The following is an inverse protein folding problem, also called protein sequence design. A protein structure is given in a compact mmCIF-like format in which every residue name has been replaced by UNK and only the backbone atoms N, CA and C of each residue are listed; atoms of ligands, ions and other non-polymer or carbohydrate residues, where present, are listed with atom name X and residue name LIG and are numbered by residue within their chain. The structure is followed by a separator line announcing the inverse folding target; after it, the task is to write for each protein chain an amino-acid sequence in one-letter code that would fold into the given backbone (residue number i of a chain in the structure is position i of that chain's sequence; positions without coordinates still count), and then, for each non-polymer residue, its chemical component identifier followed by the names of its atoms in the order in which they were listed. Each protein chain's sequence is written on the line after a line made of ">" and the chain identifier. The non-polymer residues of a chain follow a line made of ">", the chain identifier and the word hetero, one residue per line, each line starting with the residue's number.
data_IF_327741928972
#
_entry.id   IF_327741928972
#
_cell.length_a   1.000
_cell.length_b   1.000
_cell.length_c   1.000
_cell.angle_alpha   90.00
_cell.angle_beta   90.00
_cell.angle_gamma   90.00
#
_symmetry.space_group_name_H-M   'P 1'
#
loop_
_entity.id
_entity.type
_entity.pdbx_description
1 polymer ?
#
# COMPACT_ATOMS: atom_id res chain seq x y z
N UNK A 1 40.20 53.05 -27.06
CA UNK A 1 40.73 51.90 -26.84
C UNK A 1 40.21 51.34 -25.93
N UNK A 2 38.63 50.09 -26.73
CA UNK A 2 38.27 49.38 -25.85
C UNK A 2 38.44 48.41 -25.76
N UNK A 3 38.89 47.55 -24.51
CA UNK A 3 39.62 45.92 -24.76
C UNK A 3 38.63 45.48 -24.82
N UNK A 4 39.07 44.39 -26.05
CA UNK A 4 38.79 43.64 -26.12
C UNK A 4 39.29 42.13 -25.34
N UNK A 5 38.69 41.59 -24.63
CA UNK A 5 38.83 40.46 -23.87
C UNK A 5 37.44 39.75 -23.68
N UNK A 6 36.82 38.54 -23.71
CA UNK A 6 37.17 37.25 -23.44
C UNK A 6 37.08 36.20 -24.05
N UNK A 7 37.42 35.92 -25.45
CA UNK A 7 37.37 34.45 -26.21
C UNK A 7 38.55 33.68 -25.51
N UNK A 8 39.48 34.02 -25.06
CA UNK A 8 40.24 33.01 -24.15
C UNK A 8 40.07 32.17 -23.25
N UNK A 9 39.13 32.75 -22.52
CA UNK A 9 38.64 31.99 -21.02
C UNK A 9 37.71 30.82 -21.46
N UNK A 10 36.77 31.29 -22.45
CA UNK A 10 35.47 30.22 -22.95
C UNK A 10 36.52 28.79 -23.11
N UNK A 11 37.26 29.08 -24.21
CA UNK A 11 38.14 28.06 -24.64
C UNK A 11 38.67 27.08 -23.58
N UNK A 12 39.45 27.37 -22.64
CA UNK A 12 40.28 27.24 -22.01
C UNK A 12 39.34 26.19 -21.08
N UNK A 13 38.21 27.09 -20.65
CA UNK A 13 37.05 26.33 -19.74
C UNK A 13 36.34 24.82 -20.44
N UNK A 14 35.89 25.08 -22.01
CA UNK A 14 35.68 24.17 -22.36
C UNK A 14 36.50 22.78 -22.61
N UNK A 15 37.77 23.11 -22.47
CA UNK A 15 39.22 22.07 -22.76
C UNK A 15 38.92 21.47 -21.33
N UNK A 16 39.45 22.05 -20.12
CA UNK A 16 38.98 21.53 -19.64
C UNK A 16 37.98 20.58 -18.94
N UNK A 17 37.00 21.19 -19.44
CA UNK A 17 35.44 20.14 -18.77
C UNK A 17 35.61 18.59 -19.86
N UNK A 18 36.55 18.65 -21.10
CA UNK A 18 36.55 17.91 -22.19
C UNK A 18 37.63 17.02 -21.50
N UNK A 19 38.90 17.27 -20.78
CA UNK A 19 39.63 16.63 -19.96
C UNK A 19 39.36 15.68 -18.98
N UNK A 20 38.19 16.51 -18.40
CA UNK A 20 37.63 15.94 -17.40
C UNK A 20 36.33 15.16 -17.33
N UNK A 21 35.84 15.18 -18.56
CA UNK A 21 35.30 13.90 -19.48
C UNK A 21 35.73 12.77 -19.28
N UNK A 22 36.74 12.69 -20.14
CA UNK A 22 37.78 11.48 -20.44
C UNK A 22 38.27 11.24 -19.67
N UNK A 23 38.86 11.18 -18.56
CA UNK A 23 38.89 10.94 -17.29
C UNK A 23 38.03 10.36 -16.67
N UNK A 24 37.44 11.03 -16.05
CA UNK A 24 35.86 10.52 -15.82
C UNK A 24 35.47 9.29 -16.44
N UNK A 25 35.76 9.34 -17.62
CA UNK A 25 35.22 7.71 -18.48
C UNK A 25 36.29 6.75 -18.62
N UNK A 26 37.26 6.77 -18.40
CA UNK A 26 38.27 6.13 -18.55
C UNK A 26 38.61 5.62 -17.20
N UNK A 27 37.62 6.45 -15.93
CA UNK A 27 37.95 5.39 -14.74
C UNK A 27 36.66 4.40 -14.36
N UNK A 28 35.51 5.27 -15.49
CA UNK A 28 34.29 4.04 -15.35
C UNK A 28 35.04 2.47 -16.47
N UNK A 29 35.33 2.92 -17.69
CA UNK A 29 36.09 1.55 -18.30
C UNK A 29 37.39 0.89 -17.45
N UNK A 30 38.48 1.59 -16.39
CA UNK A 30 39.33 0.64 -15.55
C UNK A 30 38.35 -0.14 -14.35
N UNK A 31 37.43 0.41 -13.59
CA UNK A 31 36.48 -0.09 -12.90
C UNK A 31 35.43 -1.87 -13.62
N UNK A 32 34.91 -1.21 -15.23
CA UNK A 32 34.44 -2.49 -15.64
C UNK A 32 35.31 -3.06 -15.71
N UNK A 33 36.39 -3.03 -16.87
CA UNK A 33 37.48 -4.07 -16.88
C UNK A 33 38.07 -4.72 -16.04
N UNK A 34 38.38 -4.71 -14.64
CA UNK A 34 38.80 -5.26 -13.42
C UNK A 34 37.18 -6.16 -13.06
N UNK A 35 36.34 -6.19 -13.45
CA UNK A 35 35.05 -6.87 -13.25
C UNK A 35 35.52 -8.18 -14.21
N UNK A 36 35.94 -7.87 -15.06
CA UNK A 36 36.33 -9.07 -16.42
C UNK A 36 37.74 -10.24 -16.21
N UNK A 37 37.88 -9.68 -15.36
CA UNK A 37 39.52 -10.69 -14.76
C UNK A 37 38.83 -12.23 -14.41
N UNK A 38 39.57 -12.98 -14.62
CA UNK A 38 39.52 -14.54 -14.17
C UNK A 38 38.99 -14.93 -12.99
N UNK A 39 39.02 -16.24 -12.59
CA UNK A 39 38.55 -17.13 -11.36
C UNK A 39 39.76 -16.90 -10.39
N UNK A 40 41.19 -16.42 -10.52
CA UNK A 40 41.94 -16.78 -9.48
C UNK A 40 41.84 -15.97 -7.74
N UNK A 41 42.79 -16.92 -7.09
CA UNK A 41 42.36 -16.35 -5.83
C UNK A 41 42.74 -14.40 -5.51
N UNK A 42 43.94 -13.93 -6.42
CA UNK A 42 44.14 -12.97 -5.81
C UNK A 42 43.24 -12.38 -7.00
N UNK A 43 42.56 -12.79 -7.94
CA UNK A 43 41.67 -11.92 -8.62
C UNK A 43 40.04 -11.81 -8.54
N UNK A 44 39.68 -12.56 -7.11
CA UNK A 44 38.66 -12.26 -6.54
C UNK A 44 38.93 -11.22 -5.85
N UNK A 45 39.65 -10.81 -4.31
CA UNK A 45 39.51 -9.51 -3.74
C UNK A 45 39.60 -8.24 -5.22
N UNK A 46 40.20 -8.36 -6.32
CA UNK A 46 40.23 -7.68 -7.44
C UNK A 46 38.69 -7.24 -8.00
N UNK A 47 37.69 -8.38 -8.22
CA UNK A 47 36.59 -8.40 -8.54
C UNK A 47 35.61 -7.55 -7.46
N UNK A 48 36.39 -7.58 -6.15
CA UNK A 48 35.74 -6.52 -5.16
C UNK A 48 36.01 -5.38 -4.83
N UNK A 49 36.78 -5.15 -5.42
CA UNK A 49 37.10 -3.54 -5.30
C UNK A 49 37.00 -3.45 -6.47
N UNK A 50 36.62 -3.27 -7.71
CA UNK A 50 36.07 -3.12 -9.01
C UNK A 50 34.18 -2.88 -8.47
N UNK A 51 33.74 -3.94 -8.01
CA UNK A 51 32.17 -3.70 -7.77
C UNK A 51 32.13 -2.46 -6.61
N UNK A 52 32.96 -2.12 -5.63
CA UNK A 52 33.36 -1.60 -5.26
C UNK A 52 32.98 -0.14 -5.42
N UNK A 53 33.78 -0.09 -6.68
CA UNK A 53 34.45 0.75 -7.04
C UNK A 53 33.31 1.21 -8.44
N UNK A 54 31.89 0.64 -9.20
CA UNK A 54 31.22 0.49 -9.53
C UNK A 54 30.29 1.17 -8.97
N UNK A 55 30.34 0.65 -7.86
CA UNK A 55 29.04 1.14 -6.70
C UNK A 55 29.48 2.57 -6.44
N UNK A 56 30.40 2.89 -6.23
CA UNK A 56 30.89 4.34 -5.69
C UNK A 56 30.66 5.17 -6.48
N UNK A 57 31.07 5.16 -7.67
CA UNK A 57 30.70 5.91 -9.22
C UNK A 57 29.38 6.25 -9.38
N UNK A 58 28.37 4.63 -9.44
CA UNK A 58 27.44 4.80 -10.24
C UNK A 58 26.50 5.81 -8.63
N UNK A 59 26.84 5.53 -7.40
CA UNK A 59 25.98 5.97 -6.64
C UNK A 59 25.03 7.19 -6.49
N UNK A 60 25.72 8.31 -7.22
CA UNK A 60 25.00 10.16 -7.39
C UNK A 60 25.11 9.90 -8.93
N UNK A 61 25.74 9.79 -9.60
CA UNK A 61 25.90 9.62 -11.01
C UNK A 61 25.12 8.93 -12.37
N UNK A 62 23.80 9.45 -12.25
CA UNK A 62 22.88 8.67 -13.56
C UNK A 62 23.82 8.39 -14.85
N UNK A 63 24.35 9.38 -15.57
CA UNK A 63 25.49 9.34 -16.33
C UNK A 63 26.17 7.56 -16.20
N UNK A 64 27.29 7.48 -15.22
CA UNK A 64 27.94 6.69 -14.77
C UNK A 64 27.04 5.08 -15.08
N UNK A 65 26.09 5.53 -13.91
CA UNK A 65 24.97 3.89 -14.54
C UNK A 65 25.02 3.63 -16.04
N UNK A 66 24.46 5.15 -16.73
CA UNK A 66 24.11 4.25 -17.71
C UNK A 66 25.36 3.65 -18.93
N UNK A 67 26.78 4.31 -18.49
CA UNK A 67 27.92 3.98 -18.89
C UNK A 67 28.33 2.65 -18.58
N UNK A 68 27.90 2.59 -17.20
CA UNK A 68 29.22 0.91 -17.09
C UNK A 68 28.01 -0.37 -17.41
N UNK A 69 26.62 -0.17 -17.46
CA UNK A 69 25.59 -1.17 -18.41
C UNK A 69 26.54 -1.17 -19.83
N UNK A 70 26.94 -0.05 -20.84
CA UNK A 70 26.99 -0.29 -22.02
C UNK A 70 28.85 -0.76 -22.18
N UNK A 71 29.16 -0.54 -21.11
CA UNK A 71 30.39 -1.46 -20.98
C UNK A 71 30.64 -2.79 -20.21
N UNK A 72 29.32 -3.50 -20.18
CA UNK A 72 29.17 -4.60 -20.02
C UNK A 72 29.63 -5.05 -18.26
N UNK A 73 29.33 -4.17 -16.77
CA UNK A 73 29.79 -4.34 -16.08
C UNK A 73 28.47 -5.76 -15.12
N UNK A 74 27.32 -5.45 -15.79
CA UNK A 74 25.84 -5.96 -15.12
C UNK A 74 26.53 -7.35 -15.37
N UNK A 75 26.93 -7.98 -16.40
CA UNK A 75 26.69 -9.92 -16.14
C UNK A 75 27.93 -10.16 -15.76
N UNK A 76 29.13 -9.77 -15.12
CA UNK A 76 29.88 -9.89 -14.25
C UNK A 76 29.47 -9.77 -12.78
N UNK A 77 28.78 -8.85 -12.63
CA UNK A 77 28.46 -8.79 -11.07
C UNK A 77 27.55 -9.92 -11.06
N UNK A 78 26.49 -10.00 -12.06
CA UNK A 78 25.90 -11.36 -11.60
C UNK A 78 26.29 -12.58 -11.31
N UNK A 79 27.48 -12.54 -11.83
CA UNK A 79 28.01 -13.95 -12.06
C UNK A 79 28.76 -14.14 -10.74
N UNK A 80 29.46 -12.83 -9.98
CA UNK A 80 29.63 -12.80 -8.39
C UNK A 80 29.10 -13.50 -7.74
N UNK A 81 27.43 -13.71 -8.02
CA UNK A 81 26.85 -14.23 -6.92
C UNK A 81 26.65 -15.49 -6.86
N UNK A 82 27.51 -16.38 -8.17
CA UNK A 82 27.77 -17.63 -8.15
C UNK A 82 28.90 -18.42 -7.10
N UNK A 83 29.65 -17.20 -6.45
CA UNK A 83 30.97 -17.35 -5.31
C UNK A 83 30.57 -18.25 -4.36
N UNK A 84 31.43 -18.42 -3.42
CA UNK A 84 31.34 -19.05 -2.00
C UNK A 84 31.22 -18.20 -1.02
N UNK A 85 32.41 -16.99 -1.43
CA UNK A 85 32.14 -15.49 -0.82
C UNK A 85 30.77 -14.29 -0.86
N UNK A 86 30.82 -14.58 0.63
CA UNK A 86 30.00 -13.59 1.29
C UNK A 86 29.85 -12.10 0.79
N UNK A 87 31.15 -11.98 1.04
CA UNK A 87 31.64 -10.33 0.65
C UNK A 87 31.46 -9.86 -0.62
N UNK A 88 31.92 -10.82 -1.54
CA UNK A 88 31.82 -10.71 -3.03
C UNK A 88 30.01 -10.68 -3.78
N UNK A 89 29.40 -11.71 -3.08
CA UNK A 89 27.96 -10.88 -2.92
C UNK A 89 27.51 -9.94 -2.30
N UNK A 90 27.94 -9.64 -1.76
CA UNK A 90 27.65 -8.24 -0.98
C UNK A 90 28.11 -6.81 -1.45
N UNK A 91 29.30 -7.20 -2.20
CA UNK A 91 29.88 -6.43 -2.82
C UNK A 91 28.93 -6.25 -4.33
N UNK A 92 28.29 -7.01 -5.25
CA UNK A 92 28.00 -7.30 -6.12
C UNK A 92 26.74 -6.84 -6.31
N UNK A 93 25.39 -7.52 -5.02
CA UNK A 93 24.43 -6.53 -4.84
C UNK A 93 24.28 -4.91 -4.94
N UNK A 94 25.22 -4.70 -4.15
CA UNK A 94 25.17 -3.06 -4.00
C UNK A 94 25.35 -2.40 -5.05
N UNK A 95 26.18 -2.76 -5.61
CA UNK A 95 26.60 -2.29 -7.25
C UNK A 95 25.71 -2.22 -7.97
N UNK A 96 25.14 -3.46 -8.05
CA UNK A 96 23.52 -3.74 -8.93
C UNK A 96 22.57 -2.82 -8.68
N UNK A 97 22.13 -2.43 -6.80
CA UNK A 97 21.22 -1.41 -6.27
C UNK A 97 21.52 -0.46 -7.17
N UNK A 98 22.84 0.02 -7.16
CA UNK A 98 23.02 1.48 -7.48
C UNK A 98 23.03 1.59 -8.52
N UNK A 99 23.60 0.83 -9.63
CA UNK A 99 23.17 0.70 -11.22
C UNK A 99 22.06 0.87 -11.64
N UNK A 100 20.85 0.09 -10.91
CA UNK A 100 19.19 0.46 -10.94
C UNK A 100 18.63 1.79 -10.80
N UNK A 101 19.78 2.53 -10.05
CA UNK A 101 18.74 3.70 -9.24
C UNK A 101 18.03 4.85 -10.34
N UNK A 102 17.12 5.16 -10.77
CA UNK A 102 16.41 5.53 -11.47
C UNK A 102 17.02 5.40 -12.92
N UNK A 103 17.32 4.36 -13.53
CA UNK A 103 17.75 3.22 -14.40
C UNK A 103 17.07 1.88 -15.00
N UNK A 104 15.76 2.10 -15.88
CA UNK A 104 15.03 1.03 -15.92
C UNK A 104 15.80 -0.42 -17.01
N UNK A 105 16.24 0.67 -17.68
CA UNK A 105 16.93 -0.08 -19.01
C UNK A 105 18.01 -1.11 -18.16
N UNK A 106 18.96 -0.44 -16.74
CA UNK A 106 20.04 -0.64 -16.35
C UNK A 106 18.88 -2.50 -15.02
N UNK A 107 17.96 -1.80 -15.06
CA UNK A 107 16.71 -2.83 -14.29
C UNK A 107 16.46 -4.04 -14.68
N UNK A 108 15.55 -3.78 -15.96
CA UNK A 108 15.57 -4.69 -17.00
C UNK A 108 16.53 -5.58 -17.73
N UNK A 109 18.43 -5.01 -17.95
CA UNK A 109 19.48 -5.75 -17.76
C UNK A 109 19.52 -6.85 -16.92
N UNK A 110 19.94 -6.22 -15.96
CA UNK A 110 19.99 -6.91 -14.21
C UNK A 110 19.11 -8.54 -14.19
N UNK A 111 17.88 -8.10 -14.25
CA UNK A 111 17.07 -9.16 -14.65
C UNK A 111 16.99 -10.20 -16.09
N UNK A 112 17.73 -9.54 -17.06
CA UNK A 112 17.80 -10.21 -18.36
C UNK A 112 19.45 -11.32 -17.99
N UNK A 113 19.57 -11.04 -17.51
CA UNK A 113 21.20 -11.75 -16.67
C UNK A 113 21.04 -12.54 -16.16
N UNK A 114 20.12 -13.04 -15.14
CA UNK A 114 19.55 -14.12 -14.79
C UNK A 114 19.93 -13.87 -13.13
N UNK A 115 19.99 -12.43 -12.59
CA UNK A 115 19.89 -11.75 -11.05
C UNK A 115 19.21 -13.04 -10.50
N UNK A 116 17.89 -12.33 -10.92
CA UNK A 116 16.83 -12.56 -9.99
C UNK A 116 16.69 -14.59 -9.46
N UNK A 117 17.17 -15.45 -10.25
CA UNK A 117 17.66 -16.90 -10.20
C UNK A 117 18.73 -16.60 -9.06
N UNK A 118 20.28 -16.24 -9.66
CA UNK A 118 20.67 -16.29 -8.84
C UNK A 118 20.89 -15.96 -7.39
N UNK A 119 20.35 -14.46 -6.88
CA UNK A 119 19.68 -14.17 -5.52
C UNK A 119 18.88 -15.41 -4.62
N UNK A 120 17.81 -15.69 -5.31
CA UNK A 120 17.52 -17.07 -5.01
C UNK A 120 18.09 -18.35 -4.88
N UNK A 121 18.99 -18.79 -5.64
CA UNK A 121 20.04 -19.24 -5.15
C UNK A 121 20.74 -19.24 -3.61
N UNK A 122 21.15 -18.60 -3.82
CA UNK A 122 21.92 -17.60 -2.37
C UNK A 122 21.17 -17.59 -0.95
N UNK A 123 19.74 -17.55 -1.15
CA UNK A 123 18.53 -17.67 -0.23
C UNK A 123 18.46 -19.19 0.55
N UNK A 124 18.49 -19.61 -0.68
CA UNK A 124 17.95 -21.42 -0.65
C UNK A 124 19.53 -22.23 0.03
N UNK A 125 20.69 -21.49 -0.15
CA UNK A 125 21.42 -21.96 0.38
C UNK A 125 22.26 -21.29 1.63
N UNK A 126 21.25 -21.15 2.30
CA UNK A 126 21.63 -20.46 3.62
C UNK A 126 22.04 -19.04 4.01
N UNK A 127 22.23 -18.41 2.94
CA UNK A 127 22.46 -16.63 2.97
C UNK A 127 22.97 -15.93 4.39
N UNK A 128 24.02 -15.19 4.35
CA UNK A 128 24.29 -14.46 5.73
C UNK A 128 23.29 -13.48 5.37
N UNK A 129 22.62 -12.90 6.67
CA UNK A 129 21.66 -12.03 7.14
C UNK A 129 21.90 -10.39 6.20
N UNK A 130 22.67 -10.32 6.18
CA UNK A 130 23.34 -8.93 5.17
C UNK A 130 23.44 -9.03 3.90
N UNK A 131 23.67 -10.43 3.39
CA UNK A 131 23.07 -10.55 2.04
C UNK A 131 21.55 -10.89 1.97
N UNK A 132 20.86 -11.28 2.51
CA UNK A 132 19.40 -11.38 3.00
C UNK A 132 18.89 -10.49 2.46
N UNK A 133 19.29 -8.99 3.76
CA UNK A 133 19.16 -7.79 3.55
C UNK A 133 18.88 -7.08 1.99
N UNK A 134 20.48 -7.07 1.58
CA UNK A 134 21.02 -6.88 0.52
C UNK A 134 19.96 -6.94 -0.95
N UNK A 135 19.83 -8.67 -0.69
CA UNK A 135 18.75 -9.17 -1.81
C UNK A 135 17.42 -8.51 -1.90
N UNK A 136 16.39 -8.59 -0.63
CA UNK A 136 15.31 -7.86 -0.06
C UNK A 136 15.66 -6.36 -0.83
N UNK A 137 16.42 -5.84 -0.47
CA UNK A 137 16.98 -4.20 -1.69
C UNK A 137 16.77 -4.40 -3.33
N UNK A 138 17.44 -5.86 -3.18
CA UNK A 138 17.32 -5.43 -5.10
C UNK A 138 16.60 -5.58 -5.72
N UNK A 139 15.28 -6.94 -5.10
CA UNK A 139 14.38 -7.09 -5.68
C UNK A 139 13.33 -5.79 -5.27
N UNK A 140 12.96 -4.49 -4.19
CA UNK A 140 12.71 -3.41 -4.38
C UNK A 140 13.04 -2.96 -5.46
N UNK A 141 13.92 -2.63 -5.92
CA UNK A 141 14.92 -2.05 -6.80
C UNK A 141 14.27 -2.65 -8.19
N UNK A 142 14.48 -3.74 -8.20
CA UNK A 142 13.99 -4.28 -9.61
C UNK A 142 12.72 -4.68 -9.77
N UNK A 143 11.39 -5.11 -8.68
CA UNK A 143 10.60 -4.83 -8.93
C UNK A 143 9.23 -2.88 -8.93
N UNK A 144 10.43 -2.34 -9.09
CA UNK A 144 9.74 -0.84 -9.51
C UNK A 144 9.69 -0.71 -11.08
N UNK A 145 10.23 -1.34 -11.43
CA UNK A 145 10.29 -1.65 -13.31
C UNK A 145 9.12 -2.26 -13.67
N UNK A 146 7.40 -1.73 -14.07
CA UNK A 146 6.57 -2.27 -14.33
C UNK A 146 6.77 -3.97 -15.36
N UNK A 147 7.71 -3.91 -16.71
CA UNK A 147 8.37 -5.19 -17.33
C UNK A 147 8.67 -6.51 -16.73
N UNK A 148 9.26 -6.18 -15.16
CA UNK A 148 9.93 -6.83 -14.09
C UNK A 148 8.91 -7.48 -13.10
N UNK A 149 7.78 -6.93 -12.70
CA UNK A 149 6.67 -7.38 -12.03
C UNK A 149 6.29 -8.85 -12.22
N UNK A 150 6.11 -9.53 -13.51
CA UNK A 150 5.61 -10.67 -13.85
C UNK A 150 7.21 -11.37 -13.69
N UNK A 151 8.10 -11.17 -14.00
CA UNK A 151 9.06 -12.46 -14.27
C UNK A 151 9.34 -12.28 -12.39
N UNK A 152 9.57 -11.31 -11.62
CA UNK A 152 10.18 -11.76 -10.23
C UNK A 152 8.47 -12.01 -9.65
N UNK A 153 7.48 -11.70 -9.96
CA UNK A 153 6.61 -12.18 -9.17
C UNK A 153 6.35 -14.26 -9.35
N UNK A 154 6.91 -14.59 -10.50
CA UNK A 154 6.52 -15.66 -10.95
C UNK A 154 7.92 -16.49 -10.51
N UNK A 155 8.78 -15.85 -9.71
CA UNK A 155 10.59 -16.18 -9.65
C UNK A 155 10.36 -17.79 -8.41
N UNK A 156 9.09 -17.08 -7.74
CA UNK A 156 9.55 -17.59 -6.15
C UNK A 156 10.13 -16.67 -5.57
N UNK A 157 10.36 -15.36 -5.46
CA UNK A 157 10.64 -14.09 -4.51
C UNK A 157 9.38 -14.17 -3.73
N UNK A 158 8.23 -14.46 -3.68
CA UNK A 158 7.36 -13.80 -2.72
C UNK A 158 7.45 -14.38 -1.70
N UNK A 159 7.65 -15.59 -1.59
CA UNK A 159 7.71 -16.58 0.07
C UNK A 159 9.26 -16.37 0.91
N UNK A 160 9.99 -15.67 0.20
CA UNK A 160 10.94 -14.99 0.78
C UNK A 160 11.03 -13.58 1.23
N UNK A 161 10.17 -13.02 0.07
CA UNK A 161 10.14 -11.33 0.50
C UNK A 161 8.63 -11.32 1.79
N UNK A 162 7.96 -12.19 1.82
CA UNK A 162 7.05 -12.07 3.03
C UNK A 162 7.62 -12.78 4.18
N UNK A 163 8.51 -13.57 3.85
CA UNK A 163 9.58 -14.12 5.18
C UNK A 163 9.91 -12.54 5.61
N UNK A 164 10.77 -11.88 5.08
CA UNK A 164 11.54 -10.84 5.44
C UNK A 164 10.45 -9.67 5.69
N UNK A 165 9.23 -9.73 5.52
CA UNK A 165 8.42 -8.45 5.83
C UNK A 165 7.97 -9.05 7.38
N UNK A 166 7.75 -10.46 7.50
CA UNK A 166 6.67 -11.20 8.70
C UNK A 166 8.35 -10.61 10.08
N UNK A 167 9.65 -11.31 9.47
CA UNK A 167 10.40 -11.55 10.09
C UNK A 167 12.03 -10.65 10.01
N UNK A 168 12.13 -9.46 9.25
CA UNK A 168 13.17 -8.83 9.00
C UNK A 168 13.61 -7.69 9.93
N UNK A 169 14.14 -7.19 9.92
CA UNK A 169 14.90 -6.20 10.77
C UNK A 169 14.17 -4.41 9.85
N UNK A 170 13.92 -3.32 11.04
CA UNK A 170 13.30 -2.07 10.30
C UNK A 170 12.96 -2.10 8.70
N UNK A 171 14.09 -1.95 8.32
CA UNK A 171 14.35 -1.81 6.91
C UNK A 171 13.74 -2.22 6.21
N UNK A 172 14.70 -3.91 6.46
CA UNK A 172 14.45 -5.32 5.30
C UNK A 172 12.65 -5.72 5.43
N UNK A 173 12.09 -4.92 6.60
CA UNK A 173 10.86 -5.53 7.11
C UNK A 173 9.81 -4.19 5.55
N UNK A 174 10.80 -2.84 5.73
CA UNK A 174 9.72 -2.17 5.03
C UNK A 174 10.02 -2.47 3.58
N UNK A 175 11.29 -2.54 3.22
CA UNK A 175 11.76 -2.84 1.73
C UNK A 175 11.04 -3.95 1.26
N UNK A 176 10.68 -4.89 1.75
CA UNK A 176 9.99 -6.39 1.52
C UNK A 176 8.89 -6.09 1.60
N UNK A 177 7.93 -4.80 2.28
CA UNK A 177 6.90 -4.42 1.78
C UNK A 177 6.42 -3.93 0.69
N UNK A 178 7.40 -2.55 0.46
CA UNK A 178 7.37 -2.17 -0.99
C UNK A 178 7.74 -2.89 -2.19
N UNK A 179 8.69 -4.41 -1.97
CA UNK A 179 8.79 -5.08 -3.07
C UNK A 179 6.79 -5.73 -3.24
N UNK A 180 6.17 -6.51 -2.55
CA UNK A 180 5.28 -6.88 -2.27
C UNK A 180 4.13 -5.97 -2.62
N UNK A 181 4.31 -4.88 -2.41
CA UNK A 181 3.53 -3.59 -2.88
C UNK A 181 3.82 -3.23 -4.21
N UNK A 182 4.94 -3.12 -4.46
CA UNK A 182 5.39 -3.10 -6.19
C UNK A 182 4.69 -4.11 -7.36
N UNK A 183 5.14 -5.43 -6.70
CA UNK A 183 4.71 -6.92 -7.26
C UNK A 183 3.04 -7.22 -7.31
N UNK A 184 2.33 -6.29 -6.42
CA UNK A 184 0.98 -6.21 -6.25
C UNK A 184 -0.18 -5.51 -7.30
N UNK A 185 0.72 -5.00 -8.24
CA UNK A 185 0.69 -3.75 -9.15
C UNK A 185 -0.07 -4.46 -10.42
N UNK A 186 0.63 -5.81 -10.60
CA UNK A 186 0.82 -6.65 -11.66
C UNK A 186 -0.29 -7.87 -11.14
N UNK A 187 -1.79 -7.81 -11.56
CA UNK A 187 -2.63 -8.77 -11.17
C UNK A 187 -2.31 -9.98 -11.68
N UNK A 188 -1.04 -10.18 -12.97
CA UNK A 188 -1.20 -11.66 -12.75
C UNK A 188 -0.36 -12.70 -11.45
N UNK A 189 0.36 -11.17 -10.64
CA UNK A 189 0.79 -11.69 -9.55
C UNK A 189 -0.04 -12.15 -8.24
N UNK A 190 -1.16 -12.06 -8.48
CA UNK A 190 -1.99 -11.88 -7.82
C UNK A 190 -2.50 -13.51 -6.89
N UNK A 191 -2.44 -14.21 -7.83
CA UNK A 191 -2.68 -16.03 -7.11
C UNK A 191 -1.37 -15.88 -6.02
N UNK A 192 -0.43 -15.94 -6.81
CA UNK A 192 0.99 -16.06 -6.22
C UNK A 192 0.95 -15.69 -4.87
N UNK A 193 0.73 -13.85 -4.56
CA UNK A 193 0.55 -13.43 -3.96
C UNK A 193 -0.33 -13.95 -2.21
N UNK A 194 -1.99 -14.42 -2.91
CA UNK A 194 -2.53 -15.41 -2.00
C UNK A 194 -1.79 -16.33 -1.65
N UNK A 195 -1.31 -17.15 -2.40
CA UNK A 195 -1.19 -18.51 -2.11
C UNK A 195 -0.03 -18.35 -0.67
N UNK A 196 0.80 -17.41 -0.73
CA UNK A 196 1.69 -17.36 -0.11
C UNK A 196 1.48 -16.68 1.18
N UNK A 197 0.44 -16.14 1.41
CA UNK A 197 -0.68 -15.24 2.61
C UNK A 197 -0.19 -14.15 2.86
N UNK A 198 0.33 -13.14 1.84
CA UNK A 198 0.17 -11.81 1.87
C UNK A 198 -1.67 -11.36 2.77
N UNK A 199 -2.37 -11.80 2.10
CA UNK A 199 -3.37 -10.75 2.51
C UNK A 199 -3.30 -11.28 4.29
N UNK A 200 -3.33 -12.20 4.64
CA UNK A 200 -3.34 -12.33 6.10
C UNK A 200 -2.41 -11.66 7.13
N UNK A 201 -0.93 -11.46 6.39
CA UNK A 201 0.31 -10.71 6.70
C UNK A 201 -0.29 -9.52 6.77
N UNK A 202 -0.76 -8.95 5.68
CA UNK A 202 -0.84 -7.25 5.62
C UNK A 202 -2.46 -6.78 6.44
N UNK A 203 -2.96 -7.42 6.94
CA UNK A 203 -4.13 -7.59 7.88
C UNK A 203 -3.40 -7.35 9.40
N UNK A 204 -2.67 -8.48 9.51
CA UNK A 204 -1.80 -8.39 11.21
C UNK A 204 -0.93 -7.31 11.03
N UNK A 205 -0.41 -6.17 10.19
CA UNK A 205 0.35 -5.31 9.97
C UNK A 205 0.00 -3.93 10.28
N UNK A 206 -1.32 -3.98 10.24
CA UNK A 206 -2.50 -2.79 10.27
C UNK A 206 -2.64 -2.38 11.44
N UNK A 207 -2.05 -1.50 11.66
CA UNK A 207 -2.25 -0.62 13.78
C UNK A 207 -0.72 0.02 13.61
N UNK A 208 0.45 -0.51 12.69
CA UNK A 208 1.95 -0.22 12.27
C UNK A 208 2.08 1.20 11.40
N UNK A 209 1.53 2.54 11.79
CA UNK A 209 1.24 3.64 11.31
C UNK A 209 2.28 3.52 10.46
N UNK A 210 3.73 2.93 10.51
CA UNK A 210 4.89 2.99 9.35
C UNK A 210 4.60 2.61 8.27
N UNK A 211 3.65 1.67 8.34
CA UNK A 211 3.22 0.26 7.31
C UNK A 211 1.73 0.54 6.68
N UNK A 212 1.06 0.57 7.54
CA UNK A 212 -0.45 0.27 7.24
C UNK A 212 -1.15 0.95 6.27
N UNK A 213 -0.67 2.55 5.79
CA UNK A 213 -1.23 3.13 4.32
C UNK A 213 -0.69 1.81 3.09
N UNK A 214 0.43 1.66 3.48
CA UNK A 214 0.99 0.49 2.13
C UNK A 214 0.56 -0.60 2.04
N UNK A 215 0.21 -1.35 3.54
CA UNK A 215 -0.70 -2.51 3.15
C UNK A 215 -2.07 -2.67 2.58
N UNK A 216 -2.91 -1.43 3.41
CA UNK A 216 -3.92 -0.98 2.57
C UNK A 216 -3.98 -0.93 0.78
N UNK A 217 -2.85 -0.30 0.84
CA UNK A 217 -2.48 -0.08 -0.63
C UNK A 217 -2.38 -1.68 -1.72
N UNK A 218 -1.65 -2.04 -0.94
CA UNK A 218 -1.45 -3.58 -1.62
C UNK A 218 -2.66 -4.53 -1.40
N UNK A 219 -3.39 -4.40 -0.11
CA UNK A 219 -5.21 -4.79 -0.66
C UNK A 219 -5.78 -4.48 -1.34
N UNK A 220 -5.67 -2.94 -1.52
CA UNK A 220 -6.78 -2.30 -2.43
C UNK A 220 -6.11 -2.89 -3.94
N UNK A 221 -4.74 -3.35 -4.32
CA UNK A 221 -4.49 -3.89 -5.94
C UNK A 221 -4.70 -5.50 -5.76
N UNK A 222 -5.20 -6.11 -4.56
CA UNK A 222 -5.05 -7.44 -4.51
C UNK A 222 -7.25 -7.74 -4.81
N UNK A 223 -7.81 -6.86 -4.02
CA UNK A 223 -9.10 -7.17 -4.80
C UNK A 223 -9.55 -6.99 -5.84
N UNK A 224 -8.75 -5.71 -6.34
CA UNK A 224 -9.05 -5.44 -8.04
C UNK A 224 -9.80 -7.21 -8.67
N UNK A 225 -8.41 -8.34 -8.19
CA UNK A 225 -8.71 -9.52 -8.78
C UNK A 225 -9.53 -9.95 -7.86
N UNK A 226 -10.34 -11.38 -8.33
CA UNK A 226 -10.80 -12.34 -7.52
C UNK A 226 -10.55 -13.33 -6.59
N UNK A 227 -8.81 -13.12 -6.89
CA UNK A 227 -8.64 -14.56 -5.72
C UNK A 227 -8.35 -13.52 -4.95
N UNK A 228 -7.96 -11.93 -4.89
CA UNK A 228 -7.44 -11.52 -3.64
C UNK A 228 -8.76 -10.99 -2.85
N UNK A 229 -9.99 -10.79 -3.66
CA UNK A 229 -11.24 -10.75 -3.01
C UNK A 229 -11.69 -11.56 -2.24
N UNK A 230 -11.42 -12.88 -2.60
CA UNK A 230 -11.75 -14.73 -1.75
C UNK A 230 -10.99 -14.36 -0.76
N UNK A 231 -9.39 -14.41 -0.75
CA UNK A 231 -8.68 -14.23 0.59
C UNK A 231 -8.73 -13.69 1.31
N UNK A 232 -9.47 -12.25 1.19
CA UNK A 232 -10.24 -10.80 2.03
C UNK A 232 -11.08 -11.49 2.93
N UNK A 233 -12.14 -12.42 2.11
CA UNK A 233 -13.51 -12.88 2.41
C UNK A 233 -13.17 -13.84 3.61
N UNK A 234 -12.24 -14.76 3.25
CA UNK A 234 -11.96 -15.64 4.36
C UNK A 234 -10.86 -15.18 5.32
N UNK A 235 -10.64 -14.22 5.41
CA UNK A 235 -9.65 -13.92 6.46
C UNK A 235 -10.76 -12.98 7.67
N UNK A 236 -10.74 -13.55 9.24
CA UNK A 236 -11.90 -13.09 10.30
C UNK A 236 -11.98 -11.98 10.64
N UNK A 237 -10.87 -11.24 10.86
CA UNK A 237 -10.52 -10.10 10.76
C UNK A 237 -10.64 -9.37 9.60
N UNK A 238 -10.91 -9.06 8.55
CA UNK A 238 -10.82 -8.15 7.53
C UNK A 238 -11.66 -7.07 7.49
N UNK A 239 -13.10 -7.46 7.70
CA UNK A 239 -14.04 -6.39 7.97
C UNK A 239 -13.84 -5.40 8.96
N UNK A 240 -13.67 -6.23 10.57
CA UNK A 240 -13.20 -5.25 11.97
C UNK A 240 -12.38 -4.43 11.51
N UNK A 241 -11.18 -4.64 11.23
CA UNK A 241 -9.77 -4.09 10.66
C UNK A 241 -10.25 -3.13 9.88
N UNK A 242 -10.75 -3.27 9.06
CA UNK A 242 -11.24 -2.22 7.96
C UNK A 242 -11.98 -1.15 8.01
N UNK A 243 -12.91 -1.60 8.92
CA UNK A 243 -14.11 -0.31 9.65
C UNK A 243 -13.26 0.12 10.62
N UNK A 244 -12.60 -0.25 11.42
CA UNK A 244 -11.69 0.46 12.78
C UNK A 244 -10.80 1.93 11.85
N UNK A 245 -10.05 1.32 10.69
CA UNK A 245 -9.19 2.29 9.85
C UNK A 245 -10.15 3.50 9.56
N UNK A 246 -11.37 3.17 9.39
CA UNK A 246 -12.31 4.64 8.76
C UNK A 246 -12.38 5.44 10.04
N UNK A 247 -12.19 5.05 11.17
CA UNK A 247 -11.93 6.13 12.35
C UNK A 247 -10.85 6.69 13.10
N UNK A 248 -9.89 6.34 12.07
CA UNK A 248 -8.36 6.71 12.39
C UNK A 248 -8.24 8.25 11.47
N UNK A 249 -8.90 9.49 11.93
CA UNK A 249 -8.85 10.86 11.85
C UNK A 249 -7.55 11.71 11.52
N UNK A 250 -6.64 11.07 11.86
CA UNK A 250 -5.15 12.01 12.10
C UNK A 250 -4.42 11.25 10.74
N UNK A 251 -5.45 10.10 9.97
CA UNK A 251 -4.39 8.99 9.01
C UNK A 251 -5.49 9.00 7.47
N UNK A 252 -5.76 10.35 7.31
CA UNK A 252 -6.58 10.07 6.37
C UNK A 252 -6.42 9.12 4.78
N UNK A 253 -5.10 9.42 4.80
CA UNK A 253 -4.74 8.03 3.40
C UNK A 253 -5.05 6.90 4.08
N UNK A 254 -4.77 6.19 4.79
CA UNK A 254 -5.23 5.01 5.21
C UNK A 254 -7.16 5.10 5.31
N UNK A 255 -7.87 5.81 6.32
CA UNK A 255 -9.34 5.96 5.40
C UNK A 255 -9.65 5.52 3.96
N UNK A 256 -9.23 6.46 2.88
CA UNK A 256 -9.33 6.19 1.82
C UNK A 256 -9.04 5.31 1.06
N UNK A 257 -7.49 4.29 1.61
CA UNK A 257 -7.41 2.62 1.01
C UNK A 257 -8.55 2.22 1.79
N UNK A 258 -9.09 1.88 3.10
CA UNK A 258 -9.79 1.25 3.88
C UNK A 258 -11.09 1.39 3.41
N UNK A 259 -11.76 2.56 2.88
CA UNK A 259 -13.26 2.51 2.17
C UNK A 259 -12.76 2.20 0.89
N UNK A 260 -11.75 2.42 0.04
CA UNK A 260 -11.94 1.99 -1.41
C UNK A 260 -11.81 0.02 -1.17
N UNK A 261 -10.97 -0.72 -0.05
CA UNK A 261 -11.37 -2.02 0.01
C UNK A 261 -12.60 -2.29 0.34
N UNK A 262 -13.25 -1.70 0.98
CA UNK A 262 -14.70 -1.99 1.44
C UNK A 262 -15.72 -1.82 0.33
N UNK A 263 -15.75 -0.67 -0.53
CA UNK A 263 -16.36 -0.45 -1.92
C UNK A 263 -16.30 -1.59 -2.39
N UNK A 264 -15.12 -1.98 -2.91
CA UNK A 264 -14.92 -3.34 -3.65
C UNK A 264 -15.52 -4.65 -3.26
N UNK A 265 -15.46 -5.05 -2.61
CA UNK A 265 -15.91 -5.76 -1.24
C UNK A 265 -17.40 -5.56 -1.45
N UNK A 266 -17.95 -4.93 -1.40
CA UNK A 266 -19.48 -4.12 -1.19
C UNK A 266 -19.94 -4.82 -2.62
N UNK A 267 -19.49 -3.93 -3.35
CA UNK A 267 -19.91 -4.17 -5.00
C UNK A 267 -19.40 -5.54 -5.50
N UNK A 268 -18.33 -6.68 -5.47
CA UNK A 268 -17.96 -7.44 -6.10
C UNK A 268 -17.77 -8.81 -5.25
N UNK A 269 -18.14 -8.25 -3.73
CA UNK A 269 -17.93 -9.82 -2.83
C UNK A 269 -19.76 -10.26 -2.71
N UNK A 270 -19.81 -11.14 -1.79
CA UNK A 270 -20.98 -11.88 -1.66
C UNK A 270 -21.86 -11.37 -1.05
N UNK A 271 -22.89 -11.52 -0.66
CA UNK A 271 -23.85 -11.41 0.93
C UNK A 271 -23.18 -11.40 2.01
N UNK A 272 -22.65 -13.18 2.30
CA UNK A 272 -21.95 -12.85 3.64
C UNK A 272 -21.42 -11.68 3.53
N UNK A 273 -19.85 -11.76 2.86
CA UNK A 273 -19.36 -9.91 3.12
C UNK A 273 -19.92 -9.14 3.47
N UNK A 274 -20.74 -9.05 2.68
CA UNK A 274 -21.78 -7.42 3.21
C UNK A 274 -22.55 -7.45 4.39
N UNK A 275 -23.00 -8.96 5.02
CA UNK A 275 -23.58 -8.91 6.34
C UNK A 275 -22.41 -9.08 7.20
N UNK A 276 -21.35 -9.15 7.03
CA UNK A 276 -20.08 -9.26 8.18
C UNK A 276 -19.55 -7.74 8.25
N UNK A 277 -19.37 -6.74 6.85
CA UNK A 277 -19.56 -5.61 6.82
C UNK A 277 -20.50 -4.99 8.20
N UNK A 278 -21.68 -5.28 7.75
CA UNK A 278 -22.59 -4.93 8.59
C UNK A 278 -22.77 -4.92 10.52
N UNK A 279 -22.02 -6.02 10.39
CA UNK A 279 -21.75 -6.87 11.99
C UNK A 279 -21.05 -6.05 12.80
N UNK A 280 -19.93 -6.05 11.57
CA UNK A 280 -18.73 -5.24 11.90
C UNK A 280 -18.56 -3.65 12.27
N UNK A 281 -20.03 -3.25 11.86
CA UNK A 281 -20.34 -1.63 12.55
C UNK A 281 -19.99 -0.85 11.05
N UNK A 282 -20.09 -1.14 10.13
CA UNK A 282 -19.18 -0.38 8.67
C UNK A 282 -20.44 0.65 8.31
N UNK A 283 -21.77 0.68 8.91
CA UNK A 283 -22.74 1.46 8.33
C UNK A 283 -22.67 2.87 9.07
N UNK A 284 -22.07 2.77 10.78
CA UNK A 284 -22.04 4.04 11.42
C UNK A 284 -20.79 4.68 10.79
N UNK A 285 -19.70 3.79 11.16
CA UNK A 285 -18.25 4.32 10.71
C UNK A 285 -18.42 4.87 9.00
N UNK A 286 -19.30 4.44 8.22
CA UNK A 286 -19.35 4.79 6.90
C UNK A 286 -19.80 6.49 7.14
N UNK A 287 -21.26 6.63 7.94
CA UNK A 287 -21.83 7.79 7.82
C UNK A 287 -21.08 8.88 8.76
N UNK A 288 -20.24 8.28 9.64
CA UNK A 288 -19.30 9.41 9.81
C UNK A 288 -18.31 9.67 9.11
N UNK A 289 -17.64 8.96 8.15
CA UNK A 289 -16.96 9.21 7.48
C UNK A 289 -17.24 10.55 5.64
N UNK A 290 -18.39 9.95 5.54
CA UNK A 290 -19.19 10.65 4.92
C UNK A 290 -19.35 12.48 5.25
N UNK A 291 -19.37 12.81 6.60
CA UNK A 291 -19.28 13.77 7.13
C UNK A 291 -18.10 14.41 7.22
N UNK A 292 -16.51 13.35 7.82
CA UNK A 292 -15.54 14.11 8.49
C UNK A 292 -14.58 13.59 7.37
N UNK A 293 -14.76 12.71 6.70
CA UNK A 293 -13.69 12.18 5.53
C UNK A 293 -12.69 13.21 4.35
N UNK A 294 -12.30 12.77 4.11
CA UNK A 294 -11.36 13.52 2.59
C UNK A 294 -12.59 13.48 1.54
N UNK A 295 -12.79 14.59 0.73
CA UNK A 295 -13.60 14.28 -0.45
C UNK A 295 -13.73 12.51 -1.02
N UNK A 296 -12.45 11.87 -1.07
CA UNK A 296 -12.76 10.82 -1.64
C UNK A 296 -12.87 9.72 -0.87
N UNK A 297 -12.61 9.99 0.72
CA UNK A 297 -13.31 9.07 1.82
C UNK A 297 -14.45 9.03 1.45
N UNK A 298 -15.41 10.67 1.67
CA UNK A 298 -16.87 10.93 1.46
C UNK A 298 -17.51 9.72 0.07
N UNK A 299 -16.97 10.14 -1.21
CA UNK A 299 -17.57 9.99 -1.85
C UNK A 299 -17.60 8.28 -2.02
N UNK A 300 -16.35 7.38 -1.73
CA UNK A 300 -16.13 6.18 -1.89
C UNK A 300 -17.24 5.81 -0.35
N UNK A 301 -17.71 5.84 0.58
CA UNK A 301 -18.21 5.93 1.93
C UNK A 301 -19.82 6.08 1.32
N UNK A 302 -20.15 6.90 0.65
CA UNK A 302 -21.38 7.17 0.13
C UNK A 302 -22.32 5.46 -0.86
N UNK A 303 -20.99 5.36 -1.71
CA UNK A 303 -21.45 3.86 -2.41
C UNK A 303 -20.97 2.87 -1.58
N UNK A 304 -20.60 2.70 -0.78
CA UNK A 304 -20.87 1.73 -0.03
C UNK A 304 -22.12 1.59 1.02
N UNK A 305 -22.51 2.74 1.15
CA UNK A 305 -23.86 2.90 2.28
C UNK A 305 -24.64 2.56 0.79
N UNK A 306 -24.94 3.15 -0.19
CA UNK A 306 -25.93 2.56 -1.02
C UNK A 306 -26.30 0.87 -1.44
N UNK A 307 -24.90 0.53 -1.33
CA UNK A 307 -25.29 -1.17 -1.82
C UNK A 307 -25.49 -1.78 -0.54
N UNK A 308 -24.88 -1.25 0.67
CA UNK A 308 -25.69 -1.68 2.29
C UNK A 308 -26.71 -1.93 2.36
N UNK A 309 -27.63 -1.14 1.90
CA UNK A 309 -29.06 -0.36 2.15
C UNK A 309 -30.14 -0.81 1.32
N UNK A 310 -29.60 -1.26 -0.16
CA UNK A 310 -30.35 -1.73 -1.36
C UNK A 310 -30.70 -3.52 -0.93
N UNK A 311 -29.44 -3.88 -0.19
CA UNK A 311 -29.69 -5.29 0.10
C UNK A 311 -30.71 -5.37 1.37
N UNK A 312 -31.14 -4.42 1.97
CA UNK A 312 -32.18 -4.52 3.28
C UNK A 312 -33.59 -3.86 2.43
N UNK A 313 -33.67 -2.98 1.32
CA UNK A 313 -34.80 -3.54 0.38
C UNK A 313 -35.22 -4.51 -0.12
N UNK A 314 -34.62 -5.31 -0.48
CA UNK A 314 -34.79 -6.25 -1.35
C UNK A 314 -35.13 -7.51 -0.48
N UNK A 315 -34.80 -7.86 0.62
CA UNK A 315 -34.97 -8.36 1.87
C UNK A 315 -36.92 -7.81 1.95
N UNK A 316 -37.22 -6.83 2.13
CA UNK A 316 -38.15 -6.25 2.43
C UNK A 316 -39.31 -6.15 1.43
N UNK A 317 -38.87 -6.53 0.00
CA UNK A 317 -39.96 -7.08 -0.76
C UNK A 317 -40.17 -8.14 -0.97
N UNK A 318 -38.61 -8.87 -0.90
CA UNK A 318 -38.82 -10.53 -0.64
C UNK A 318 -40.21 -11.20 0.31
N UNK A 319 -40.44 -10.34 1.39
CA UNK A 319 -40.93 -10.90 2.42
C UNK A 319 -41.94 -10.41 2.29
N UNK A 320 -42.88 -9.60 1.59
CA UNK A 320 -43.97 -8.64 1.25
C UNK A 320 -44.46 -9.50 -0.06
N UNK A 321 -43.49 -10.36 -0.40
CA UNK A 321 -44.02 -10.98 -1.90
C UNK A 321 -44.47 -12.50 -1.84
N UNK A 322 -44.34 -12.90 -0.26
CA UNK A 322 -44.55 -14.72 0.32
C UNK A 322 -45.83 -14.20 1.53
N UNK A 323 -46.33 -12.91 1.84
CA UNK A 323 -47.66 -13.13 1.95
C UNK A 323 -48.99 -12.53 1.37
N UNK A 324 -49.12 -12.75 0.23
CA UNK A 324 -50.62 -13.10 -0.64
C UNK A 324 -51.75 -13.58 0.29
N UNK A 325 -52.01 -13.80 1.08
CA UNK A 325 -53.67 -14.20 1.86
C UNK A 325 -54.61 -12.66 1.76
N UNK A 326 -55.07 -12.21 0.46
CA UNK A 326 -56.03 -11.70 0.29
C UNK A 326 -57.25 -11.68 1.14
N UNK A 327 -57.63 -10.46 2.41
CA UNK A 327 -58.90 -10.74 3.15
C UNK A 327 -58.91 -9.39 3.75
N UNK A 328 -60.25 -8.66 2.96
CA UNK A 328 -60.56 -7.07 3.06
C UNK A 328 -60.36 -6.57 4.37
N UNK A 329 -60.94 -5.26 4.66
CA UNK A 329 -60.52 -3.98 5.52
C UNK A 329 -61.73 -4.98 6.61
N UNK A 330 -61.75 -4.74 7.85
CA UNK A 330 -63.22 -3.45 8.46
C UNK A 330 -62.84 -2.01 8.91
N UNK A 331 -64.06 -1.41 9.15
CA UNK A 331 -64.02 -0.17 10.11
C UNK A 331 -63.80 -0.08 11.24
N UNK A 332 -63.33 0.54 11.57
CA UNK A 332 -63.48 1.23 13.02
C UNK A 332 -64.33 0.83 14.24
N UNK A 333 -63.44 0.33 14.95
CA UNK A 333 -64.36 -0.17 16.30
C UNK A 333 -63.36 0.91 17.39
N UNK A 334 -63.49 1.56 18.48
CA UNK A 334 -62.28 1.23 19.23
C UNK A 334 -63.23 0.95 20.68
N UNK A 335 -61.64 -0.53 20.85
CA UNK A 335 -61.71 -0.72 21.99
C UNK A 335 -59.78 -0.66 22.64
N UNK A 336 -60.22 -0.22 23.39
CA UNK A 336 -58.95 0.46 24.27
C UNK A 336 -58.29 -1.56 24.93
N UNK A 337 -56.94 -1.60 24.57
CA UNK A 337 -56.57 -2.88 24.91
C UNK A 337 -55.35 -2.22 25.38
N UNK A 338 -54.97 -1.33 26.76
CA UNK A 338 -53.46 -0.99 27.15
C UNK A 338 -52.48 -2.22 27.25
N UNK A 339 -51.41 -1.91 26.67
CA UNK A 339 -50.11 -2.47 27.69
C UNK A 339 -49.28 -3.52 27.56
N UNK A 340 -48.76 -3.95 26.57
CA UNK A 340 -47.00 -4.00 26.72
C UNK A 340 -46.11 -4.21 25.26
N UNK A 341 -46.69 -4.17 24.35
CA UNK A 341 -45.72 -3.69 23.28
C UNK A 341 -45.01 -2.52 22.98
N UNK A 342 -45.25 -1.77 23.25
CA UNK A 342 -44.93 -0.33 22.80
C UNK A 342 -43.73 0.32 23.67
N UNK A 343 -43.96 -0.29 24.92
CA UNK A 343 -42.47 0.56 25.53
C UNK A 343 -40.98 -0.20 25.13
N UNK A 344 -41.02 -1.43 24.90
CA UNK A 344 -39.71 -1.33 24.23
C UNK A 344 -39.29 -1.33 23.01
N UNK A 345 -39.88 -0.92 22.36
CA UNK A 345 -39.68 0.14 20.69
C UNK A 345 -39.92 1.28 21.24
N UNK A 346 -40.45 1.80 22.17
CA UNK A 346 -39.96 3.04 22.85
C UNK A 346 -38.48 3.36 23.53
N UNK A 347 -37.77 2.32 24.29
CA UNK A 347 -36.57 2.30 24.96
C UNK A 347 -35.53 2.21 23.99
N UNK A 348 -35.58 1.26 22.48
CA UNK A 348 -34.80 0.84 21.74
C UNK A 348 -34.84 2.58 20.87
N UNK A 349 -35.79 3.03 20.39
CA UNK A 349 -35.58 4.46 19.68
C UNK A 349 -35.43 5.32 21.03
N UNK A 350 -35.30 4.86 22.21
CA UNK A 350 -34.70 6.58 23.29
C UNK A 350 -33.17 6.37 23.12
N UNK A 351 -32.45 4.58 23.21
CA UNK A 351 -31.32 4.60 22.96
C UNK A 351 -30.42 5.08 21.40
N UNK A 352 -31.19 4.56 20.67
CA UNK A 352 -30.99 5.03 19.40
C UNK A 352 -30.87 6.87 19.17
N UNK A 353 -31.90 7.40 19.89
CA UNK A 353 -31.85 8.58 20.27
C UNK A 353 -29.99 9.45 20.65
N UNK A 354 -30.28 8.48 22.41
CA UNK A 354 -29.29 8.67 22.89
C UNK A 354 -27.92 8.92 22.10
N UNK A 355 -27.22 7.69 21.52
CA UNK A 355 -26.47 7.20 20.34
C UNK A 355 -25.86 8.17 19.14
N UNK A 356 -26.90 8.52 18.70
CA UNK A 356 -27.37 9.95 17.61
C UNK A 356 -26.62 11.15 18.46
N UNK A 357 -27.35 11.63 19.63
CA UNK A 357 -26.92 12.53 20.14
C UNK A 357 -25.64 13.06 20.87
N UNK A 358 -25.22 11.66 21.30
CA UNK A 358 -24.01 11.47 22.32
C UNK A 358 -23.13 11.70 20.60
N UNK A 359 -23.22 10.92 19.35
CA UNK A 359 -22.42 10.96 18.10
C UNK A 359 -22.15 12.27 17.71
N UNK A 360 -22.91 13.04 17.42
CA UNK A 360 -23.13 14.73 17.05
C UNK A 360 -22.76 15.60 17.99
N UNK A 361 -22.53 15.03 19.78
CA UNK A 361 -21.87 15.80 20.00
C UNK A 361 -20.16 15.74 20.34
N UNK A 362 -19.93 14.48 20.22
CA UNK A 362 -18.44 14.16 20.45
C UNK A 362 -17.84 14.82 18.48
N UNK A 363 -19.18 14.74 17.78
CA UNK A 363 -18.39 15.09 15.88
C UNK A 363 -18.38 16.79 16.52
N UNK A 364 -19.24 17.48 17.46
CA UNK A 364 -18.82 18.77 17.65
C UNK A 364 -17.81 19.20 18.21
N UNK A 365 -17.34 18.49 19.01
CA UNK A 365 -16.38 18.67 20.20
C UNK A 365 -14.89 18.01 19.26
N UNK A 366 -15.39 17.50 18.30
CA UNK A 366 -13.66 17.39 17.56
C UNK A 366 -13.80 18.26 16.45
N UNK A 367 -14.72 19.55 15.74
CA UNK A 367 -14.68 19.96 15.03
C UNK A 367 -13.78 21.59 15.46
N UNK A 368 -14.81 21.81 16.69
CA UNK A 368 -13.96 22.89 17.33
C UNK A 368 -12.87 22.78 18.29
N UNK A 369 -12.04 22.06 17.69
CA UNK A 369 -10.49 21.58 18.33
C UNK A 369 -9.62 21.62 17.21
N UNK A 370 -10.16 21.01 15.86
CA UNK A 370 -9.97 21.67 14.43
C UNK A 370 -10.01 23.25 14.09
N UNK A 371 -10.43 23.46 14.39
CA UNK A 371 -11.32 25.19 14.31
C UNK A 371 -10.21 25.81 15.44
N UNK A 372 -9.22 25.23 16.39
CA UNK A 372 -8.26 25.79 17.62
C UNK A 372 -8.95 26.97 18.50
N UNK A 373 -10.71 26.47 18.09
CA UNK A 373 -11.50 26.87 19.60
C UNK A 373 -11.14 26.81 20.76
N UNK A 374 -10.98 27.77 21.57
CA UNK A 374 -10.59 27.85 23.12
C UNK A 374 -11.41 26.23 23.57
N UNK A 375 -10.57 25.56 24.87
CA UNK A 375 -11.48 24.36 24.99
C UNK A 375 -12.73 24.55 26.11
N UNK A 376 -12.44 26.09 26.22
CA UNK A 376 -13.92 26.97 27.19
C UNK A 376 -14.29 27.83 26.74
N UNK A 377 -14.57 27.02 25.39
CA UNK A 377 -15.82 27.76 24.59
C UNK A 377 -16.92 27.13 24.78
N UNK A 378 -17.42 27.52 26.06
CA UNK A 378 -19.35 27.17 26.57
C UNK A 378 -19.99 27.47 24.97
N UNK A 379 -20.48 25.81 24.98
CA UNK A 379 -21.73 25.62 23.91
C UNK A 379 -22.40 26.09 25.19
N UNK A 380 -22.80 27.41 25.20
CA UNK A 380 -24.16 27.42 25.82
C UNK A 380 -25.58 27.22 25.41
N UNK A 381 -26.34 27.13 25.70
CA UNK A 381 -27.64 26.79 26.23
C UNK A 381 -28.06 26.93 24.91
N UNK A 382 -28.21 27.97 23.57
CA UNK A 382 -27.95 27.72 21.94
C UNK A 382 -28.24 26.82 21.42
N UNK A 383 -26.87 26.25 21.59
CA UNK A 383 -26.57 25.29 20.42
C UNK A 383 -27.61 24.19 20.96
N UNK A 384 -27.80 23.82 21.97
CA UNK A 384 -28.56 22.33 22.76
C UNK A 384 -30.10 22.81 22.26
N UNK A 385 -30.78 23.95 21.93
CA UNK A 385 -32.11 24.15 21.75
C UNK A 385 -31.90 23.54 19.87
N UNK A 386 -31.00 23.95 19.33
CA UNK A 386 -31.13 23.37 17.70
C UNK A 386 -30.94 21.86 17.99
N UNK A 387 -29.92 21.22 18.94
CA UNK A 387 -30.25 19.83 18.43
C UNK A 387 -31.87 19.05 18.83
N UNK A 388 -32.52 19.96 19.98
CA UNK A 388 -33.83 19.56 20.45
C UNK A 388 -34.76 19.75 18.77
N UNK A 389 -34.34 20.55 18.45
CA UNK A 389 -35.72 21.46 16.96
C UNK A 389 -35.42 20.07 15.92
N UNK A 390 -34.54 20.04 15.76
CA UNK A 390 -34.66 19.20 14.51
C UNK A 390 -34.94 17.91 13.91
N UNK A 391 -35.51 17.33 14.95
CA UNK A 391 -36.38 16.07 15.29
C UNK A 391 -37.76 15.77 14.69
N UNK A 392 -38.40 16.92 14.15
CA UNK A 392 -39.57 16.50 13.74
C UNK A 392 -40.33 17.69 12.50
N UNK A 393 -39.92 17.44 11.77
CA UNK A 393 -40.39 18.59 10.53
C UNK A 393 -40.12 17.26 9.17
N UNK A 394 -41.21 16.69 9.57
CA UNK A 394 -41.21 15.64 8.03
C UNK A 394 -41.29 16.35 7.13
N UNK A 395 -40.54 16.30 5.70
CA UNK A 395 -41.13 16.75 4.43
C UNK A 395 -41.94 16.79 3.45
N UNK A 396 -43.40 17.79 3.34
CA UNK A 396 -44.49 16.89 2.77
C UNK A 396 -43.29 16.52 1.01
N UNK A 397 -43.73 15.56 0.63
CA UNK A 397 -43.96 15.26 -0.53
C UNK A 397 -42.71 15.59 -1.40
#
# INVERSE_FOLDING_TARGET
>A
MRAEEPECSSDRRAEAETRRKIGAFEELQRAAGMLQLGDGDGELDRRKEAAAEVRRLAKDDPGARKTFATLGAIPPLVAMLDSKDSELHLAALYALLNLGIGNDLNKAATVKAGAVHKMLNLIESGSSQSVSEAIVANFLSLSALDSNKPVVGASGAIPFLLSAFKSGNSTARQDALRALFNLSIASSNAPRLVDAGLVPALFASIGDMAVSERALTALSNLVATGEGRRAVSRCTDAFPTLVDVLGWCDAAGCQEKAAHVLMVMAHKGGPCDRAAMVEAGAVSALLELTLLGSPLAQKRASRVLEVLTMDKGKKVTSAAASGAVAVSAPLSVATAVEGKGDDRMSEERRKVRELVQQSLHSNMRRIARRANLPQDFGLSERFTALTTTSATKSLPF
#
